data_IF_290004680533
#
_entry.id   IF_290004680533
#
_cell.length_a   1.000
_cell.length_b   1.000
_cell.length_c   1.000
_cell.angle_alpha   90.00
_cell.angle_beta   90.00
_cell.angle_gamma   90.00
#
_symmetry.space_group_name_H-M   'P 1'
#
loop_
_entity.id
_entity.type
_entity.pdbx_description
1 polymer ?
#
# COMPACT_ATOMS: atom_id res chain seq x y z
N UNK A 1 17.04 1.04 18.93
CA UNK A 1 16.45 1.19 17.70
C UNK A 1 15.39 2.19 18.16
N UNK A 2 15.34 2.97 17.04
CA UNK A 2 14.19 4.15 17.16
C UNK A 2 12.57 3.51 17.20
N UNK A 3 11.70 3.65 17.62
CA UNK A 3 10.47 3.30 18.02
C UNK A 3 9.76 3.53 16.47
N UNK A 4 9.49 2.19 15.84
CA UNK A 4 8.66 2.69 14.44
C UNK A 4 7.41 3.17 14.74
N UNK A 5 6.74 4.06 14.63
CA UNK A 5 5.44 4.73 14.92
C UNK A 5 4.86 4.59 14.22
N UNK A 6 4.18 3.19 14.26
CA UNK A 6 2.92 3.06 13.17
C UNK A 6 1.72 3.61 13.02
N UNK A 7 1.38 4.80 11.98
CA UNK A 7 0.66 5.69 12.20
C UNK A 7 -0.52 4.41 11.76
N UNK A 8 -1.11 3.94 12.43
CA UNK A 8 -3.09 3.34 12.21
C UNK A 8 -4.24 4.22 11.38
N UNK A 9 -4.58 4.44 10.15
CA UNK A 9 -5.28 4.87 10.49
C UNK A 9 -6.75 4.72 10.99
N UNK A 10 -7.38 5.12 11.59
CA UNK A 10 -9.04 4.30 12.06
C UNK A 10 -9.63 4.92 11.26
N UNK A 11 -10.68 4.43 10.98
CA UNK A 11 -11.65 3.93 9.84
C UNK A 11 -12.79 3.52 10.85
N UNK A 12 -13.02 4.83 11.74
CA UNK A 12 -14.60 4.19 12.59
C UNK A 12 -15.52 5.51 12.42
N UNK A 13 -15.14 6.48 11.60
CA UNK A 13 -16.40 7.48 11.24
C UNK A 13 -16.35 7.92 9.81
N UNK A 14 -16.35 7.35 8.76
CA UNK A 14 -16.59 7.53 7.64
C UNK A 14 -17.83 7.24 6.77
N UNK A 15 -17.57 7.80 5.98
CA UNK A 15 -18.81 7.89 5.42
C UNK A 15 -19.33 6.46 4.44
N UNK A 16 -18.17 5.79 4.17
CA UNK A 16 -18.08 4.58 4.03
C UNK A 16 -18.53 3.65 4.84
N UNK A 17 -18.49 3.82 6.61
CA UNK A 17 -18.91 2.65 7.08
C UNK A 17 -20.11 2.98 7.52
N UNK A 18 -21.09 4.27 7.31
CA UNK A 18 -21.89 4.51 7.53
C UNK A 18 -22.79 3.63 6.15
N UNK A 19 -22.35 3.66 4.73
CA UNK A 19 -22.98 3.07 3.73
C UNK A 19 -23.05 1.70 3.86
N UNK A 20 -21.65 0.95 5.21
CA UNK A 20 -21.63 -0.41 4.65
C UNK A 20 -22.02 -0.91 6.02
N UNK A 21 -23.31 -0.24 6.81
CA UNK A 21 -23.77 -0.83 8.17
C UNK A 21 -22.50 -0.99 9.31
N UNK A 22 -21.07 -0.26 9.25
CA UNK A 22 -20.20 -0.41 9.91
C UNK A 22 -18.94 -0.73 10.48
N UNK A 23 -18.97 -1.20 8.57
CA UNK A 23 -17.33 -2.15 8.56
C UNK A 23 -16.57 -0.79 8.18
N UNK A 24 -15.54 -1.12 8.11
CA UNK A 24 -14.12 -0.60 7.23
C UNK A 24 -14.20 -1.24 5.97
N UNK A 25 -13.63 -0.14 5.20
CA UNK A 25 -13.29 -0.65 3.58
C UNK A 25 -12.78 -2.37 3.48
N UNK A 26 -12.21 -2.10 4.38
CA UNK A 26 -10.79 -3.62 4.14
C UNK A 26 -11.53 -4.97 4.33
N UNK A 27 -12.69 -4.61 5.54
CA UNK A 27 -13.49 -5.57 6.17
C UNK A 27 -14.70 -5.82 4.99
N UNK A 28 -15.40 -5.03 4.52
CA UNK A 28 -16.33 -5.20 3.75
C UNK A 28 -15.50 -5.38 2.17
N UNK A 29 -14.56 -5.06 1.59
CA UNK A 29 -14.00 -5.54 0.57
C UNK A 29 -14.09 -7.52 0.45
N UNK A 30 -13.32 -7.24 1.53
CA UNK A 30 -12.83 -9.22 2.20
C UNK A 30 -14.48 -10.21 1.77
N UNK A 31 -15.17 -9.80 1.69
CA UNK A 31 -16.40 -10.71 2.08
C UNK A 31 -16.34 -11.24 0.78
N UNK A 32 -17.06 -12.58 0.66
CA UNK A 32 -17.04 -13.62 -1.11
C UNK A 32 -17.65 -13.12 -1.68
N UNK A 33 -18.65 -11.80 -1.25
CA UNK A 33 -20.04 -11.42 -2.57
C UNK A 33 -19.29 -10.20 -2.85
N UNK A 34 -18.53 -9.64 -2.14
CA UNK A 34 -17.47 -8.32 -2.90
C UNK A 34 -16.07 -8.92 -3.17
N UNK A 35 -15.88 -9.64 -4.09
CA UNK A 35 -14.52 -10.87 -4.29
C UNK A 35 -14.25 -9.45 -6.01
N UNK A 36 -15.27 -9.32 -6.92
CA UNK A 36 -15.14 -8.39 -7.63
C UNK A 36 -15.17 -6.92 -7.30
N UNK A 37 -15.40 -6.31 -6.32
CA UNK A 37 -14.68 -5.20 -6.36
C UNK A 37 -13.38 -5.17 -5.38
N UNK A 38 -12.99 -6.11 -4.63
CA UNK A 38 -11.94 -6.54 -4.32
C UNK A 38 -10.86 -6.45 -5.53
N UNK A 39 -10.88 -7.24 -6.52
CA UNK A 39 -9.93 -7.34 -7.39
C UNK A 39 -9.87 -5.59 -8.31
N UNK A 40 -10.84 -5.25 -8.64
CA UNK A 40 -11.09 -3.73 -9.13
C UNK A 40 -10.08 -3.02 -8.27
N UNK A 41 -10.46 -2.66 -6.82
CA UNK A 41 -9.59 -1.88 -6.10
C UNK A 41 -8.34 -2.42 -5.86
N UNK A 42 -7.76 -3.23 -6.10
CA UNK A 42 -6.36 -3.67 -5.67
C UNK A 42 -6.13 -3.49 -7.80
N UNK A 43 -6.39 -3.40 -8.84
CA UNK A 43 -6.31 -3.25 -9.78
C UNK A 43 -5.70 -1.98 -10.02
N UNK A 44 -6.84 -0.82 -9.57
CA UNK A 44 -6.71 0.93 -9.47
C UNK A 44 -5.19 1.05 -8.56
N UNK A 45 -4.86 0.57 -7.87
CA UNK A 45 -4.29 0.91 -6.68
C UNK A 45 -2.83 -0.03 -7.29
N UNK A 46 -3.18 -0.72 -8.03
CA UNK A 46 -1.58 -1.02 -8.85
C UNK A 46 -1.28 0.11 -9.68
N UNK A 47 -2.32 0.19 -10.72
CA UNK A 47 -2.14 1.38 -11.44
C UNK A 47 -1.60 2.76 -10.83
N UNK A 48 -2.70 3.50 -9.70
CA UNK A 48 -2.09 4.69 -9.21
C UNK A 48 -0.71 4.46 -8.48
N UNK A 49 -0.01 2.79 -8.15
CA UNK A 49 1.55 2.71 -7.11
C UNK A 49 2.76 2.84 -8.52
N UNK A 50 2.09 2.02 -9.75
CA UNK A 50 2.87 2.36 -10.75
C UNK A 50 3.07 3.51 -11.62
N UNK A 51 1.91 4.43 -11.96
CA UNK A 51 2.06 5.92 -12.01
C UNK A 51 2.97 6.81 -11.08
N UNK A 52 2.59 6.74 -9.60
CA UNK A 52 3.28 7.48 -8.79
C UNK A 52 4.46 6.98 -8.55
N UNK A 53 4.69 5.58 -8.86
CA UNK A 53 6.06 5.29 -8.51
C UNK A 53 7.52 5.87 -9.05
N UNK A 54 7.22 5.90 -9.97
CA UNK A 54 8.84 6.80 -10.90
C UNK A 54 8.84 8.27 -10.66
N UNK A 55 8.01 9.00 -10.06
CA UNK A 55 8.13 10.09 -9.63
C UNK A 55 8.52 9.87 -8.64
N UNK A 56 8.71 8.92 -7.19
CA UNK A 56 8.97 8.93 -5.89
C UNK A 56 10.49 8.80 -6.33
N UNK A 57 10.68 7.65 -6.72
CA UNK A 57 12.08 6.95 -7.16
C UNK A 57 13.15 7.97 -7.67
N UNK A 58 12.77 9.03 -8.28
CA UNK A 58 13.77 10.09 -8.62
C UNK A 58 14.13 11.09 -7.31
N UNK A 59 12.72 10.91 -6.41
CA UNK A 59 13.10 12.39 -5.62
C UNK A 59 13.82 11.97 -3.88
N UNK A 60 14.15 10.69 -4.21
CA UNK A 60 14.51 10.31 -2.82
C UNK A 60 15.79 9.23 -3.28
N UNK A 61 17.07 9.18 -2.64
CA UNK A 61 18.15 8.59 -2.40
C UNK A 61 17.82 7.63 -1.49
N UNK A 62 17.10 5.79 -2.19
CA UNK A 62 17.00 4.76 -1.50
C UNK A 62 18.38 3.94 -0.98
N UNK A 63 19.24 4.12 -1.74
CA UNK A 63 20.36 3.33 -1.58
C UNK A 63 21.18 3.95 -0.45
N UNK A 64 20.60 4.82 0.40
CA UNK A 64 21.44 5.04 2.11
C UNK A 64 20.81 4.12 2.77
N UNK A 65 19.89 3.08 2.40
CA UNK A 65 19.22 2.40 3.49
C UNK A 65 19.81 0.77 3.60
N UNK A 66 19.81 0.57 4.47
CA UNK A 66 20.47 -1.05 4.18
C UNK A 66 19.18 -2.32 4.02
N UNK A 67 17.85 -1.97 4.66
CA UNK A 67 17.00 -2.58 4.76
C UNK A 67 15.82 -1.70 4.16
N UNK A 68 14.40 -2.22 3.13
CA UNK A 68 13.66 -1.13 3.14
C UNK A 68 12.14 -2.88 3.10
N UNK A 69 11.28 -1.87 3.99
CA UNK A 69 9.88 -2.76 4.22
C UNK A 69 8.58 -2.07 3.53
N UNK A 70 7.71 -2.25 2.48
CA UNK A 70 6.85 -1.99 2.27
C UNK A 70 5.34 -2.60 2.67
N UNK A 71 5.15 -1.47 3.79
CA UNK A 71 3.71 -2.01 4.59
C UNK A 71 2.39 -1.88 3.65
N UNK A 72 2.02 -2.44 3.40
CA UNK A 72 0.51 -2.31 2.81
C UNK A 72 0.85 -2.19 1.21
N UNK A 73 2.16 -3.21 0.59
CA UNK A 73 2.73 -3.18 -0.81
C UNK A 73 1.87 -3.76 -1.96
N UNK A 74 0.55 -4.25 -1.22
CA UNK A 74 0.01 -4.95 -2.05
C UNK A 74 0.33 -6.19 -2.56
N UNK A 75 0.52 -6.41 -3.94
CA UNK A 75 1.39 -7.03 -5.21
C UNK A 75 2.77 -7.09 -4.90
N UNK A 76 3.46 -5.64 -4.18
CA UNK A 76 4.77 -5.75 -4.39
C UNK A 76 5.56 -4.67 -5.22
N UNK A 77 4.94 -4.40 -6.65
CA UNK A 77 5.17 -3.40 -7.76
C UNK A 77 5.66 -2.59 -7.09
N UNK A 78 5.44 -1.69 -6.29
CA UNK A 78 6.32 -0.09 -6.10
C UNK A 78 7.54 -1.00 -4.71
N UNK A 79 7.85 -1.57 -4.59
CA UNK A 79 9.03 -2.27 -3.64
C UNK A 79 9.74 -2.59 -5.00
N UNK A 80 9.42 -3.17 -5.89
CA UNK A 80 9.93 -3.88 -7.05
C UNK A 80 10.60 -2.88 -7.47
N UNK A 81 10.09 -1.37 -8.02
CA UNK A 81 10.71 -0.28 -8.81
C UNK A 81 11.39 0.09 -8.05
N UNK A 82 11.34 0.62 -6.60
CA UNK A 82 12.49 0.72 -6.38
C UNK A 82 13.70 0.47 -6.07
N UNK A 83 13.59 -1.61 -5.74
CA UNK A 83 14.64 -1.90 -5.69
C UNK A 83 15.46 -2.31 -7.07
N UNK A 84 14.63 -2.21 -8.20
CA UNK A 84 15.68 -2.51 -9.28
C UNK A 84 17.04 -1.84 -9.81
N UNK A 85 17.00 -0.83 -9.45
CA UNK A 85 18.22 0.24 -9.31
C UNK A 85 19.73 0.00 -7.81
N UNK A 86 19.12 -0.77 -7.21
CA UNK A 86 19.45 -0.90 -5.65
C UNK A 86 19.66 -2.22 -5.30
N UNK A 87 20.97 -2.88 -5.91
CA UNK A 87 21.54 -4.06 -5.31
C UNK A 87 21.77 -4.46 -4.28
N UNK A 88 22.18 -3.46 -3.30
CA UNK A 88 22.60 -3.47 -1.73
C UNK A 88 21.73 -3.29 -1.10
N UNK A 89 20.49 -3.34 -1.35
CA UNK A 89 19.06 -3.15 -0.14
C UNK A 89 18.25 -4.34 -0.11
N UNK A 90 18.42 -5.24 1.33
CA UNK A 90 17.63 -5.96 1.40
C UNK A 90 15.81 -5.77 1.67
N UNK A 91 14.78 -7.07 1.48
CA UNK A 91 13.79 -6.51 1.64
C UNK A 91 13.36 -7.49 2.95
#
# INVERSE_FOLDING_TARGET
>A
YPLIKLVRGQCKDTGFAEASGGLDLYTYLKQPENQDYLRLYNGVMTCLSTYTGDKLVTGVDFGRFGTLVDLGGSRGTFLAEILQPYQNIRR
#
